data_IF_826874208895
#
_entry.id   IF_826874208895
#
_cell.length_a   1.000
_cell.length_b   1.000
_cell.length_c   1.000
_cell.angle_alpha   90.00
_cell.angle_beta   90.00
_cell.angle_gamma   90.00
#
_symmetry.space_group_name_H-M   'P 1'
#
loop_
_entity.id
_entity.type
_entity.pdbx_description
1 polymer ?
#
# COMPACT_ATOMS: atom_id res chain seq x y z
N UNK A 1 -11.51 0.58 46.96
CA UNK A 1 -11.27 -0.42 46.33
C UNK A 1 -10.65 0.03 45.26
N UNK A 2 -9.62 0.59 44.53
CA UNK A 2 -9.90 1.80 43.44
C UNK A 2 -9.51 0.52 42.37
N UNK A 3 -10.27 0.37 41.33
CA UNK A 3 -10.50 -0.42 39.81
C UNK A 3 -9.32 0.20 39.07
N UNK A 4 -8.68 1.36 39.38
CA UNK A 4 -7.89 1.76 38.44
C UNK A 4 -5.70 1.10 38.19
N UNK A 5 -5.52 0.29 38.65
CA UNK A 5 -4.73 -0.96 39.21
C UNK A 5 -4.64 -2.26 38.15
N UNK A 6 -5.39 -2.39 37.78
CA UNK A 6 -6.03 -4.16 36.86
C UNK A 6 -5.72 -4.35 35.23
N UNK A 7 -5.32 -2.77 34.87
CA UNK A 7 -5.54 -2.91 33.37
C UNK A 7 -4.64 -2.21 32.35
N UNK A 8 -3.33 -1.78 33.40
CA UNK A 8 -2.20 -1.22 33.01
C UNK A 8 -0.83 -1.67 32.58
N UNK A 9 -0.49 -2.92 33.14
CA UNK A 9 0.69 -3.56 32.96
C UNK A 9 0.98 -5.12 32.21
N UNK A 10 -0.46 -6.13 31.80
CA UNK A 10 -0.03 -6.58 31.01
C UNK A 10 -0.07 -6.40 29.40
N UNK A 11 -0.16 -5.74 28.36
CA UNK A 11 0.00 -5.19 27.23
C UNK A 11 1.12 -4.96 26.64
N UNK A 12 2.15 -4.81 28.09
CA UNK A 12 3.69 -4.47 27.21
C UNK A 12 4.75 -5.15 27.16
N UNK A 13 4.23 -6.71 27.27
CA UNK A 13 5.04 -8.14 27.45
C UNK A 13 4.37 -9.15 26.34
N UNK A 14 4.09 -8.66 25.28
CA UNK A 14 3.63 -9.82 24.09
C UNK A 14 5.04 -9.68 23.64
N UNK A 15 5.86 -10.23 23.64
CA UNK A 15 7.08 -11.03 22.92
C UNK A 15 6.42 -11.36 21.50
N UNK A 16 6.92 -10.90 20.63
CA UNK A 16 6.26 -10.51 19.32
C UNK A 16 7.36 -12.24 18.66
N UNK A 17 6.81 -13.14 19.15
CA UNK A 17 6.49 -14.78 18.65
C UNK A 17 6.83 -14.31 17.07
N UNK A 18 7.59 -15.08 16.24
CA UNK A 18 8.44 -15.55 15.05
C UNK A 18 6.37 -15.86 14.12
N UNK A 19 5.94 -16.65 15.22
CA UNK A 19 4.71 -17.24 14.84
C UNK A 19 3.12 -16.96 14.24
N UNK A 20 3.22 -15.59 15.13
CA UNK A 20 1.87 -14.84 14.97
C UNK A 20 2.30 -13.57 13.84
N UNK A 21 3.57 -13.45 13.47
CA UNK A 21 4.05 -12.32 12.75
C UNK A 21 3.54 -13.08 11.22
N UNK A 22 3.82 -14.03 10.97
CA UNK A 22 4.23 -14.54 9.36
C UNK A 22 2.88 -15.79 9.57
N UNK A 23 2.73 -15.31 8.14
CA UNK A 23 1.66 -16.58 7.43
C UNK A 23 2.09 -18.01 7.45
N UNK A 24 1.69 -18.82 7.70
CA UNK A 24 2.43 -20.64 7.87
C UNK A 24 3.13 -20.59 6.52
N UNK A 25 2.99 -20.70 5.32
CA UNK A 25 4.10 -20.65 4.23
C UNK A 25 5.23 -19.80 4.28
N UNK A 26 5.04 -18.17 4.80
CA UNK A 26 6.08 -17.59 4.54
C UNK A 26 6.95 -18.10 6.33
N UNK A 27 6.51 -19.21 7.42
CA UNK A 27 7.37 -19.38 7.86
C UNK A 27 8.01 -20.54 7.84
N UNK A 28 7.88 -21.51 6.42
CA UNK A 28 8.33 -22.87 6.33
C UNK A 28 9.80 -21.90 5.88
N UNK A 29 9.65 -20.99 4.95
CA UNK A 29 10.36 -20.49 4.31
C UNK A 29 11.51 -20.06 4.90
N UNK A 30 11.19 -18.85 5.77
CA UNK A 30 11.85 -18.17 7.03
C UNK A 30 12.56 -19.30 8.00
N UNK A 31 12.10 -20.87 7.99
CA UNK A 31 12.86 -21.42 9.25
C UNK A 31 13.72 -22.24 8.36
N UNK A 32 13.95 -22.23 6.74
CA UNK A 32 14.41 -23.50 6.24
C UNK A 32 15.90 -22.14 5.61
N UNK A 33 15.63 -20.87 5.65
CA UNK A 33 16.82 -20.11 5.14
C UNK A 33 17.54 -18.94 6.30
N UNK A 34 18.38 -19.51 6.83
CA UNK A 34 19.33 -19.15 7.79
C UNK A 34 19.27 -17.40 7.66
N UNK A 35 19.58 -16.66 6.63
CA UNK A 35 19.69 -15.10 6.63
C UNK A 35 18.28 -14.44 6.31
N UNK A 36 17.32 -15.26 6.01
CA UNK A 36 16.11 -14.63 5.87
C UNK A 36 15.57 -14.85 7.03
N UNK A 37 15.75 -15.72 8.37
CA UNK A 37 15.44 -15.42 9.19
C UNK A 37 16.20 -14.55 10.29
N UNK A 38 17.48 -14.62 10.13
CA UNK A 38 18.01 -13.42 10.93
C UNK A 38 17.90 -12.33 10.56
N UNK A 39 16.99 -11.98 8.98
CA UNK A 39 16.82 -10.69 8.58
C UNK A 39 15.28 -10.64 9.28
N UNK A 40 14.54 -11.97 9.27
CA UNK A 40 12.96 -11.18 9.65
C UNK A 40 13.12 -10.93 11.46
N UNK A 41 14.12 -11.30 12.02
CA UNK A 41 14.35 -11.08 13.37
C UNK A 41 14.24 -10.13 13.24
N UNK A 42 15.10 -8.90 12.82
CA UNK A 42 15.18 -7.85 12.34
C UNK A 42 14.29 -7.32 12.28
N UNK A 43 13.22 -7.69 11.74
CA UNK A 43 11.86 -7.21 11.15
C UNK A 43 10.73 -7.09 12.15
N UNK A 44 10.69 -8.17 13.32
CA UNK A 44 10.24 -8.15 14.48
C UNK A 44 10.44 -7.38 15.32
N UNK A 45 11.89 -6.79 15.36
CA UNK A 45 12.66 -6.26 16.46
C UNK A 45 12.33 -4.42 16.59
N UNK A 46 12.07 -4.00 15.23
CA UNK A 46 11.59 -3.08 14.50
C UNK A 46 10.34 -2.68 14.04
N UNK A 47 9.41 -3.57 14.46
CA UNK A 47 8.25 -3.61 14.00
C UNK A 47 7.20 -2.37 14.85
N UNK A 48 8.10 -1.74 16.09
CA UNK A 48 7.43 -1.26 17.36
C UNK A 48 7.43 0.40 16.79
N UNK A 49 8.03 0.47 15.83
CA UNK A 49 9.14 1.81 15.35
C UNK A 49 7.99 2.23 13.91
N UNK A 50 7.30 1.07 13.29
CA UNK A 50 6.63 1.42 12.27
C UNK A 50 7.20 1.97 10.91
N UNK A 51 8.03 2.06 10.87
CA UNK A 51 9.28 2.79 10.06
C UNK A 51 10.24 1.74 9.47
N UNK A 52 10.30 1.27 8.33
CA UNK A 52 10.73 0.16 7.40
C UNK A 52 12.68 0.99 7.05
N UNK A 53 12.61 2.62 6.90
CA UNK A 53 13.86 3.15 6.89
C UNK A 53 15.22 2.12 7.19
N UNK A 54 15.14 1.79 8.73
CA UNK A 54 16.16 1.22 9.87
C UNK A 54 16.49 -0.28 9.09
N UNK A 55 15.82 -0.34 8.04
CA UNK A 55 15.95 -1.98 7.58
C UNK A 55 16.61 -1.92 6.32
N UNK A 56 17.23 -0.39 5.78
CA UNK A 56 18.05 -0.30 4.61
C UNK A 56 19.38 -1.31 4.77
N UNK A 57 20.29 -1.56 5.42
CA UNK A 57 21.34 -2.02 5.77
C UNK A 57 20.89 -3.60 5.92
N UNK A 58 20.17 -3.93 6.38
CA UNK A 58 19.64 -5.14 6.66
C UNK A 58 19.53 -5.86 5.60
N UNK A 59 18.87 -5.39 4.43
CA UNK A 59 17.88 -5.77 3.49
C UNK A 59 19.46 -5.48 1.75
N UNK A 60 20.24 -4.80 2.28
CA UNK A 60 21.49 -5.00 1.59
C UNK A 60 22.10 -6.49 2.02
N UNK A 61 22.34 -6.38 3.02
CA UNK A 61 23.29 -7.40 3.75
C UNK A 61 22.18 -8.86 2.97
N UNK A 62 21.24 -8.73 3.49
CA UNK A 62 20.42 -10.02 2.84
C UNK A 62 20.43 -10.10 1.47
N UNK A 63 20.22 -9.53 0.92
CA UNK A 63 20.21 -9.77 -0.90
C UNK A 63 21.80 -10.01 -1.12
N UNK A 64 22.84 -9.81 -0.46
CA UNK A 64 24.30 -10.04 -0.82
C UNK A 64 24.57 -11.71 -0.13
N UNK A 65 23.81 -12.12 0.65
CA UNK A 65 23.72 -13.43 1.20
C UNK A 65 23.27 -14.52 0.21
N UNK A 66 23.64 -15.83 0.22
CA UNK A 66 23.11 -17.09 -0.47
C UNK A 66 21.42 -17.11 -0.50
N UNK A 67 20.52 -16.13 0.08
CA UNK A 67 19.19 -16.19 0.10
C UNK A 67 18.76 -16.26 -0.87
N UNK A 68 18.82 -15.87 -1.81
CA UNK A 68 18.22 -15.63 -2.95
C UNK A 68 18.22 -17.16 -3.85
N UNK A 69 19.17 -17.58 -3.59
CA UNK A 69 19.39 -19.26 -4.24
C UNK A 69 19.08 -20.36 -3.58
N UNK A 70 18.92 -19.57 -2.01
CA UNK A 70 18.32 -20.78 -1.00
C UNK A 70 16.61 -20.72 -1.07
N UNK A 71 16.02 -19.81 -1.66
CA UNK A 71 14.87 -19.26 -2.03
C UNK A 71 14.45 -20.21 -2.95
N UNK A 72 14.54 -19.70 -4.09
CA UNK A 72 14.82 -20.58 -5.27
C UNK A 72 14.73 -21.86 -5.15
N UNK A 73 15.72 -22.51 -4.54
CA UNK A 73 16.02 -24.13 -4.30
C UNK A 73 14.88 -24.91 -3.32
N UNK A 74 14.55 -23.84 -2.52
CA UNK A 74 13.33 -24.21 -1.72
C UNK A 74 11.87 -23.98 -2.72
N UNK A 75 11.67 -23.10 -3.13
CA UNK A 75 10.67 -23.29 -4.04
C UNK A 75 10.75 -24.26 -4.77
N UNK A 76 11.46 -24.49 -5.90
CA UNK A 76 11.51 -25.87 -6.76
C UNK A 76 11.56 -27.17 -6.20
N UNK A 77 12.02 -27.32 -4.84
CA UNK A 77 11.69 -28.59 -4.36
C UNK A 77 10.26 -28.78 -3.77
N UNK A 78 9.68 -27.44 -3.40
CA UNK A 78 8.41 -27.82 -2.89
C UNK A 78 7.78 -28.36 -4.56
N UNK A 79 7.90 -27.19 -5.21
CA UNK A 79 6.68 -27.55 -6.55
C UNK A 79 7.34 -28.86 -7.53
N UNK A 80 8.10 -29.74 -7.03
CA UNK A 80 9.04 -30.91 -7.55
C UNK A 80 7.93 -31.95 -6.59
N UNK A 81 7.86 -31.83 -4.93
CA UNK A 81 7.69 -32.67 -4.42
C UNK A 81 6.22 -32.78 -4.06
N UNK A 82 5.61 -31.54 -4.07
CA UNK A 82 4.43 -31.29 -3.66
C UNK A 82 3.04 -30.85 -4.58
N UNK A 83 2.10 -31.76 -5.31
CA UNK A 83 1.19 -31.33 -6.00
C UNK A 83 0.41 -30.55 -5.70
N UNK A 84 0.65 -29.91 -4.50
CA UNK A 84 -0.91 -29.24 -3.79
C UNK A 84 0.47 -27.44 -3.22
N UNK A 85 1.35 -27.75 -3.32
CA UNK A 85 2.19 -26.70 -3.37
C UNK A 85 1.23 -24.99 -4.42
N UNK A 86 1.87 -24.41 -3.52
CA UNK A 86 0.95 -22.87 -4.34
C UNK A 86 1.70 -22.13 -3.76
N UNK A 87 2.88 -21.38 -4.38
CA UNK A 87 3.70 -20.02 -3.78
C UNK A 87 2.98 -18.63 -4.16
N UNK A 88 1.64 -18.91 -3.33
CA UNK A 88 0.80 -17.65 -3.22
C UNK A 88 1.37 -16.82 -1.89
N UNK A 89 0.78 -15.37 -2.34
CA UNK A 89 0.99 -14.68 -3.66
C UNK A 89 2.16 -14.57 -4.86
N UNK A 90 1.76 -14.89 -5.43
CA UNK A 90 3.27 -14.76 -6.65
C UNK A 90 2.06 -14.72 -8.23
N UNK A 91 2.58 -13.62 -9.07
CA UNK A 91 2.22 -13.61 -10.47
C UNK A 91 3.80 -13.23 -11.26
N UNK A 92 3.26 -13.29 -12.41
CA UNK A 92 4.30 -13.50 -13.61
C UNK A 92 5.16 -12.46 -13.00
N UNK A 93 4.68 -11.41 -12.42
CA UNK A 93 5.53 -10.01 -12.39
C UNK A 93 5.92 -9.53 -10.71
N UNK A 94 5.71 -10.30 -9.66
CA UNK A 94 5.50 -10.58 -8.22
C UNK A 94 6.13 -11.57 -7.45
N UNK A 95 6.47 -11.80 -6.95
CA UNK A 95 6.37 -13.10 -5.96
C UNK A 95 6.88 -12.52 -4.10
N UNK A 96 5.60 -12.63 -3.55
CA UNK A 96 5.77 -12.69 -2.06
C UNK A 96 6.49 -13.28 -1.37
N UNK A 97 7.52 -12.95 -0.31
CA UNK A 97 8.20 -13.81 0.11
C UNK A 97 7.52 -13.94 1.65
N UNK A 98 7.87 -12.56 2.31
CA UNK A 98 6.48 -12.75 3.47
C UNK A 98 5.81 -11.52 3.54
N UNK A 99 4.82 -11.85 4.32
CA UNK A 99 3.61 -10.36 4.45
C UNK A 99 3.20 -10.33 5.99
N UNK A 100 3.18 -9.04 6.51
CA UNK A 100 3.10 -8.74 8.13
C UNK A 100 2.28 -7.78 8.59
N UNK A 101 1.72 -7.41 9.65
CA UNK A 101 1.41 -6.32 10.04
C UNK A 101 1.72 -5.18 9.56
N UNK A 102 2.98 -5.13 9.39
CA UNK A 102 4.33 -3.87 9.44
C UNK A 102 4.77 -3.73 8.14
N UNK A 103 4.98 -4.72 7.42
CA UNK A 103 5.72 -4.61 6.31
C UNK A 103 5.59 -5.88 5.07
N UNK A 104 5.87 -5.77 4.01
CA UNK A 104 5.79 -6.76 2.81
C UNK A 104 6.87 -6.84 2.39
N UNK A 105 8.00 -8.13 2.58
CA UNK A 105 8.93 -8.70 1.02
C UNK A 105 8.84 -9.26 0.13
N UNK A 106 9.04 -8.72 -0.96
CA UNK A 106 8.68 -9.52 -2.12
C UNK A 106 9.99 -9.11 -3.26
N UNK A 107 10.08 -9.83 -4.34
CA UNK A 107 10.83 -9.53 -5.70
C UNK A 107 9.53 -9.40 -6.45
N UNK A 108 10.19 -8.20 -7.31
CA UNK A 108 9.45 -7.92 -8.13
C UNK A 108 10.16 -8.08 -9.47
N UNK A 109 9.37 -8.13 -10.85
CA UNK A 109 10.24 -8.53 -11.89
C UNK A 109 9.14 -7.65 -13.29
N UNK A 110 9.92 -6.62 -13.79
CA UNK A 110 9.12 -5.91 -14.72
C UNK A 110 10.43 -6.04 -16.23
N UNK A 111 9.84 -6.57 -17.68
CA UNK A 111 10.21 -6.54 -18.84
C UNK A 111 10.49 -4.39 -19.34
N UNK A 112 11.59 -4.52 -20.05
CA UNK A 112 11.69 -3.77 -20.72
C UNK A 112 10.73 -2.55 -21.55
N UNK A 113 9.47 -3.63 -22.08
CA UNK A 113 8.71 -3.09 -22.61
C UNK A 113 7.44 -2.38 -21.46
N UNK A 114 7.47 -2.56 -20.42
CA UNK A 114 6.47 -2.24 -19.04
C UNK A 114 6.86 -0.47 -18.83
N UNK A 115 7.93 -0.54 -19.87
CA UNK A 115 8.68 0.73 -19.18
C UNK A 115 8.06 2.13 -20.14
N UNK A 116 8.24 1.50 -21.35
CA UNK A 116 7.84 2.24 -22.90
C UNK A 116 6.86 3.38 -23.06
N UNK A 117 6.07 3.21 -22.10
CA UNK A 117 4.51 3.32 -22.44
C UNK A 117 3.74 4.43 -21.17
N UNK A 118 4.64 4.21 -20.41
CA UNK A 118 4.80 5.07 -19.05
C UNK A 118 4.79 6.59 -19.33
N UNK A 119 3.76 7.29 -19.10
CA UNK A 119 3.60 8.47 -19.50
C UNK A 119 3.58 9.37 -18.15
N UNK A 120 3.59 8.93 -17.14
CA UNK A 120 2.77 9.18 -16.06
C UNK A 120 3.61 8.80 -14.47
N UNK A 121 3.83 9.25 -13.71
CA UNK A 121 4.86 8.59 -12.44
C UNK A 121 4.22 9.13 -10.70
N UNK A 122 4.49 8.46 -10.41
CA UNK A 122 3.54 9.02 -8.84
C UNK A 122 4.61 8.61 -7.63
N UNK A 123 4.80 9.42 -6.69
CA UNK A 123 5.74 8.84 -5.39
C UNK A 123 4.36 7.61 -4.99
N UNK A 124 5.02 6.91 -3.46
CA UNK A 124 4.53 5.75 -3.00
C UNK A 124 4.21 6.07 -1.69
N UNK A 125 2.48 5.84 -1.11
CA UNK A 125 1.79 6.23 -0.30
C UNK A 125 2.78 5.77 1.31
N UNK A 126 3.33 5.01 1.25
CA UNK A 126 4.11 4.08 2.32
C UNK A 126 5.40 4.34 2.05
N UNK A 127 6.47 4.08 2.60
CA UNK A 127 8.05 4.05 2.72
C UNK A 127 8.40 2.69 1.87
N UNK A 128 9.52 2.60 0.84
CA UNK A 128 9.92 1.50 0.39
C UNK A 128 11.47 1.43 0.27
N UNK A 129 11.88 -0.03 0.76
CA UNK A 129 13.46 0.29 -0.05
C UNK A 129 13.34 -0.56 -1.05
N UNK A 130 14.23 -0.46 -1.86
CA UNK A 130 14.16 -1.03 -3.05
C UNK A 130 15.80 -1.62 -3.16
N UNK A 131 16.04 -2.63 -3.55
CA UNK A 131 17.45 -3.18 -3.51
C UNK A 131 17.66 -3.98 -5.62
N UNK A 132 18.80 -3.68 -5.41
CA UNK A 132 18.42 -3.74 -6.93
C UNK A 132 19.19 -5.67 -7.11
N UNK A 133 18.30 -6.60 -8.11
CA UNK A 133 18.87 -7.61 -8.16
C UNK A 133 19.39 -8.02 -10.08
N UNK A 134 19.74 -6.52 -10.53
CA UNK A 134 20.06 -7.33 -11.57
C UNK A 134 21.72 -6.58 -11.22
N UNK A 135 22.30 -7.32 -12.06
CA UNK A 135 24.05 -7.42 -12.22
C UNK A 135 24.52 -6.43 -13.06
N UNK A 136 23.72 -5.66 -14.07
CA UNK A 136 24.01 -4.51 -14.66
C UNK A 136 23.99 -3.25 -14.01
N UNK A 137 23.20 -3.44 -13.01
CA UNK A 137 22.50 -2.33 -12.35
C UNK A 137 21.04 -1.69 -12.93
N UNK A 138 20.35 -1.03 -12.44
CA UNK A 138 18.91 -0.37 -12.82
C UNK A 138 19.43 0.95 -12.78
N UNK A 139 18.56 1.74 -13.63
CA UNK A 139 18.81 2.58 -14.47
C UNK A 139 17.56 3.23 -14.07
N UNK A 140 17.82 4.80 -13.27
CA UNK A 140 16.85 5.87 -13.04
C UNK A 140 16.80 6.74 -12.91
N UNK A 141 15.65 7.68 -13.09
CA UNK A 141 15.58 9.16 -12.46
C UNK A 141 14.75 9.20 -11.23
N UNK A 142 15.69 9.98 -10.42
CA UNK A 142 14.86 10.81 -9.01
C UNK A 142 13.86 11.97 -8.94
N UNK A 143 12.87 11.53 -8.43
CA UNK A 143 12.25 13.35 -8.19
C UNK A 143 11.66 13.79 -6.93
N UNK A 144 11.64 15.02 -6.66
CA UNK A 144 11.59 15.38 -5.35
C UNK A 144 9.38 16.18 -5.58
N UNK A 145 8.41 15.33 -4.73
CA UNK A 145 7.32 16.15 -4.59
C UNK A 145 7.49 17.14 -3.28
N UNK A 146 6.98 18.22 -4.03
CA UNK A 146 7.30 19.52 -2.73
C UNK A 146 6.03 19.67 -2.00
N UNK A 147 5.97 19.35 -0.81
CA UNK A 147 5.24 19.40 0.60
C UNK A 147 3.74 19.48 -0.21
N UNK A 148 3.01 17.80 -0.59
CA UNK A 148 1.78 17.25 -0.93
C UNK A 148 0.72 18.34 -0.34
N UNK A 149 0.47 18.30 0.68
CA UNK A 149 -0.07 18.54 1.93
C UNK A 149 -1.26 20.15 1.64
N UNK A 150 -2.26 19.56 1.79
CA UNK A 150 -3.04 18.17 1.90
C UNK A 150 -3.22 17.20 1.00
N UNK A 151 -2.97 16.07 0.67
CA UNK A 151 -2.39 14.83 0.10
C UNK A 151 -3.88 15.02 -0.93
N UNK A 152 -4.79 14.82 -0.80
CA UNK A 152 -6.22 15.05 -1.40
C UNK A 152 -6.74 16.26 -2.20
N UNK A 153 -5.90 17.24 -2.00
CA UNK A 153 -6.24 17.94 -3.09
C UNK A 153 -4.94 18.79 -3.73
N UNK A 154 -5.36 18.11 -5.06
CA UNK A 154 -4.65 18.48 -6.35
C UNK A 154 -3.92 20.01 -6.67
N UNK A 155 -2.80 20.30 -5.91
CA UNK A 155 -2.22 21.64 -6.45
C UNK A 155 -1.40 22.03 -8.03
N UNK A 156 -2.38 22.38 -9.21
CA UNK A 156 -1.79 21.96 -9.99
C UNK A 156 -0.13 22.93 -10.45
N UNK A 157 0.06 23.66 -9.50
CA UNK A 157 1.17 24.49 -9.52
C UNK A 157 2.70 23.76 -9.16
N UNK A 158 2.41 22.93 -8.49
CA UNK A 158 3.08 22.48 -7.75
C UNK A 158 3.92 21.09 -8.22
N UNK A 159 5.35 21.86 -9.16
CA UNK A 159 6.22 20.47 -10.06
C UNK A 159 6.52 19.92 -9.23
N UNK A 160 7.04 18.70 -9.94
CA UNK A 160 8.48 17.44 -9.60
C UNK A 160 9.68 17.87 -10.01
N UNK A 161 10.03 18.20 -8.59
CA UNK A 161 11.69 18.48 -8.94
C UNK A 161 12.84 17.37 -9.33
N UNK A 162 13.44 17.67 -10.34
CA UNK A 162 14.19 16.72 -10.40
C UNK A 162 15.64 16.70 -9.81
N UNK A 163 15.74 15.76 -9.09
CA UNK A 163 16.81 15.74 -8.18
C UNK A 163 18.15 14.82 -8.43
N UNK A 164 17.69 13.92 -10.28
CA UNK A 164 19.00 13.29 -10.88
C UNK A 164 18.22 12.56 -11.58
N UNK A 165 19.34 12.28 -12.79
CA UNK A 165 18.95 12.06 -14.18
C UNK A 165 19.85 10.80 -14.55
N UNK A 166 18.88 9.58 -14.80
CA UNK A 166 20.00 8.97 -15.46
C UNK A 166 20.93 8.20 -14.64
N UNK A 167 20.71 7.76 -13.15
CA UNK A 167 21.28 7.61 -11.87
C UNK A 167 21.38 5.99 -11.87
N UNK A 168 22.11 5.09 -11.55
CA UNK A 168 22.47 3.61 -11.27
C UNK A 168 21.95 3.38 -9.92
N UNK A 169 21.23 2.17 -9.51
CA UNK A 169 21.19 1.40 -8.79
C UNK A 169 22.18 0.01 -9.17
N UNK A 170 23.13 -0.08 -8.15
CA UNK A 170 23.97 -1.21 -8.71
C UNK A 170 23.66 -2.41 -8.05
N UNK A 171 24.05 -3.53 -8.19
CA UNK A 171 23.51 -4.87 -8.06
C UNK A 171 23.51 -4.79 -6.44
N UNK A 172 22.93 -4.89 -5.39
CA UNK A 172 22.89 -5.03 -3.94
C UNK A 172 23.11 -3.87 -3.38
N UNK A 173 23.17 -2.91 -4.38
CA UNK A 173 22.74 -1.62 -3.67
C UNK A 173 21.62 -1.64 -3.13
N UNK A 174 20.71 -0.76 -1.94
CA UNK A 174 19.96 -0.22 -1.68
C UNK A 174 19.20 1.13 -1.46
N UNK A 175 17.87 0.97 -2.59
CA UNK A 175 17.68 2.87 -1.73
C UNK A 175 16.08 2.94 -0.91
N UNK A 176 16.36 3.75 -0.37
CA UNK A 176 15.05 4.24 0.47
C UNK A 176 14.28 5.26 -0.44
N UNK A 177 12.60 4.98 -0.53
CA UNK A 177 11.92 5.95 -1.06
C UNK A 177 10.77 6.44 -0.12
N UNK A 178 11.37 7.76 0.04
CA UNK A 178 10.18 8.19 1.77
C UNK A 178 8.53 8.40 1.19
N UNK A 179 7.66 7.87 1.84
CA UNK A 179 6.33 8.09 1.28
C UNK A 179 6.18 9.57 0.80
N UNK A 180 5.45 10.14 -0.07
CA UNK A 180 5.09 11.52 -0.38
C UNK A 180 5.33 12.54 -1.10
N UNK A 181 6.90 11.89 -1.01
CA UNK A 181 8.21 12.97 -1.48
C UNK A 181 8.97 12.21 -2.45
N UNK A 182 9.06 11.13 -2.32
CA UNK A 182 10.36 10.29 -3.95
C UNK A 182 9.53 9.66 -4.50
N UNK A 183 9.81 10.55 -5.66
CA UNK A 183 9.16 9.80 -7.21
C UNK A 183 10.69 9.01 -8.46
N UNK A 184 10.14 7.88 -8.12
CA UNK A 184 11.35 6.93 -8.73
C UNK A 184 10.75 6.52 -9.89
N UNK A 185 11.52 7.07 -10.76
CA UNK A 185 11.14 6.57 -12.13
C UNK A 185 12.14 5.09 -12.72
N UNK A 186 11.71 3.87 -13.44
CA UNK A 186 12.90 3.57 -14.24
C UNK A 186 12.71 4.21 -15.62
N UNK A 187 13.91 4.16 -15.81
CA UNK A 187 14.30 4.73 -17.23
C UNK A 187 14.40 3.41 -18.52
N UNK A 188 13.85 3.75 -19.35
CA UNK A 188 13.46 2.99 -21.00
C UNK A 188 14.28 2.27 -21.08
N UNK A 189 15.54 2.28 -20.74
CA UNK A 189 16.89 1.72 -20.76
C UNK A 189 17.13 0.40 -20.41
N UNK A 190 16.42 0.54 -19.40
CA UNK A 190 16.59 -1.19 -18.76
C UNK A 190 15.67 -2.26 -20.18
N UNK A 191 16.56 -3.02 -20.09
CA UNK A 191 15.65 -4.59 -20.58
C UNK A 191 15.27 -5.20 -20.07
N UNK A 192 15.37 -5.70 -18.21
CA UNK A 192 14.60 -5.70 -17.22
C UNK A 192 15.00 -5.23 -15.73
N UNK A 193 14.04 -5.52 -14.79
CA UNK A 193 14.07 -4.53 -13.65
C UNK A 193 13.73 -5.53 -12.90
N UNK A 194 14.79 -6.14 -12.01
CA UNK A 194 14.24 -7.18 -10.94
C UNK A 194 14.82 -6.86 -9.43
N UNK A 195 13.91 -6.69 -8.45
CA UNK A 195 14.04 -5.78 -7.35
C UNK A 195 13.66 -6.38 -6.46
N UNK A 196 14.61 -6.55 -5.35
CA UNK A 196 13.54 -6.81 -3.97
C UNK A 196 13.42 -5.66 -2.99
N UNK A 197 12.26 -6.06 -2.75
CA UNK A 197 11.77 -4.60 -2.58
C UNK A 197 10.62 -4.84 -1.01
N UNK A 198 10.84 -3.97 -0.61
CA UNK A 198 10.27 -3.79 1.05
C UNK A 198 9.07 -2.70 1.34
N UNK A 199 8.11 -2.84 1.76
CA UNK A 199 7.05 -2.11 1.54
C UNK A 199 6.52 -1.68 2.51
N UNK A 200 6.57 -0.59 3.73
CA UNK A 200 5.82 -0.12 4.81
C UNK A 200 4.45 -0.12 4.50
N UNK A 201 3.88 -0.74 5.63
CA UNK A 201 1.97 -1.17 5.67
C UNK A 201 1.61 -0.08 6.18
N UNK A 202 2.72 1.28 6.71
CA UNK A 202 2.22 2.51 7.30
C UNK A 202 1.77 3.23 5.76
N UNK A 203 0.88 3.61 5.51
CA UNK A 203 0.60 4.04 3.92
C UNK A 203 -0.68 4.93 4.05
N UNK A 204 -0.53 6.41 3.72
CA UNK A 204 -0.93 7.29 3.05
C UNK A 204 -2.78 6.57 2.03
N UNK A 205 -3.39 7.16 2.28
CA UNK A 205 -5.20 6.91 1.12
C UNK A 205 -4.44 7.59 0.21
N UNK A 206 -3.93 8.60 -0.27
CA UNK A 206 -3.91 9.14 -1.57
C UNK A 206 -2.14 9.31 -1.36
N UNK A 207 -2.01 9.58 -3.35
CA UNK A 207 -0.98 10.30 -3.78
C UNK A 207 -1.04 10.90 -5.01
N UNK A 208 -0.51 11.30 -5.34
CA UNK A 208 -0.62 12.36 -6.87
C UNK A 208 -0.08 11.89 -7.99
N UNK A 209 -0.16 11.49 -9.16
CA UNK A 209 0.33 11.06 -10.31
C UNK A 209 0.72 12.54 -11.14
N UNK A 210 1.87 12.05 -11.55
CA UNK A 210 2.05 13.40 -12.04
C UNK A 210 2.73 12.75 -13.78
N UNK A 211 2.70 13.92 -15.04
CA UNK A 211 2.65 13.93 -16.67
C UNK A 211 4.27 13.86 -15.97
N UNK A 212 5.06 12.88 -16.79
CA UNK A 212 6.15 12.64 -16.78
C UNK A 212 7.32 13.79 -17.66
N UNK A 213 6.58 13.91 -18.96
CA UNK A 213 6.93 15.19 -19.85
C UNK A 213 6.92 17.14 -19.03
N UNK A 214 6.05 16.71 -18.37
CA UNK A 214 5.57 18.35 -18.17
C UNK A 214 5.86 18.99 -16.48
N UNK A 215 5.97 17.66 -15.67
CA UNK A 215 6.24 17.28 -14.58
C UNK A 215 5.08 17.91 -13.55
N UNK A 216 3.72 18.39 -13.96
CA UNK A 216 2.88 18.92 -13.23
C UNK A 216 1.85 17.75 -12.59
N UNK A 217 1.32 17.76 -11.71
CA UNK A 217 0.42 16.97 -11.48
C UNK A 217 -0.85 16.40 -12.33
N UNK A 218 -1.34 16.09 -12.24
CA UNK A 218 -2.26 15.54 -12.76
C UNK A 218 -3.54 15.05 -12.39
N UNK A 219 -3.52 14.49 -11.38
CA UNK A 219 -5.12 13.49 -10.67
C UNK A 219 -3.97 12.83 -9.57
N UNK A 220 -5.41 12.85 -8.50
CA UNK A 220 -5.09 12.03 -7.40
C UNK A 220 -5.75 10.43 -7.75
N UNK A 221 -4.67 9.76 -6.86
CA UNK A 221 -4.94 8.24 -7.05
C UNK A 221 -4.89 7.88 -6.02
N UNK A 222 -5.46 6.30 -5.71
CA UNK A 222 -5.46 5.27 -4.28
C UNK A 222 -4.09 5.00 -4.21
N UNK A 223 -3.59 5.64 -2.43
CA UNK A 223 -2.05 5.65 -2.30
C UNK A 223 -2.30 3.77 -2.01
N UNK A 224 -3.18 3.55 -1.06
CA UNK A 224 -3.70 2.16 -0.73
C UNK A 224 -4.29 1.41 -1.36
N UNK A 225 -4.18 0.81 -2.99
CA UNK A 225 -5.75 0.64 -3.65
C UNK A 225 -5.96 -1.06 -2.58
N UNK A 226 -5.02 -1.63 -1.83
CA UNK A 226 -5.42 -3.20 -0.76
C UNK A 226 -6.67 -2.61 0.11
N UNK A 227 -6.22 -1.38 0.85
CA UNK A 227 -7.07 -1.41 1.25
C UNK A 227 -8.43 -0.84 1.42
N UNK A 228 -8.59 0.57 0.86
CA UNK A 228 -9.45 1.74 0.38
C UNK A 228 -10.40 0.85 -0.60
N UNK A 229 -9.84 0.67 -1.96
CA UNK A 229 -10.71 -0.15 -3.11
C UNK A 229 -11.14 -1.07 -2.82
N UNK A 230 -10.81 -2.19 -1.74
CA UNK A 230 -11.55 -3.38 -1.36
C UNK A 230 -12.48 -3.19 0.00
N UNK A 231 -12.48 -1.89 1.03
CA UNK A 231 -14.00 -1.43 1.49
C UNK A 231 -14.78 -0.52 0.56
N UNK A 232 -14.63 -0.28 -0.19
CA UNK A 232 -15.68 0.45 -1.12
C UNK A 232 -16.12 -0.65 -2.06
N UNK A 233 -15.26 -1.41 -2.28
CA UNK A 233 -16.18 -2.68 -3.39
C UNK A 233 -16.66 -3.25 -2.11
N UNK A 234 -16.41 -3.17 -0.80
CA UNK A 234 -17.39 -4.17 0.13
C UNK A 234 -19.03 -3.44 0.19
N UNK A 235 -18.72 -1.97 0.59
CA UNK A 235 -19.75 -0.93 0.67
C UNK A 235 -20.70 -1.51 -0.89
N UNK A 236 -20.04 -1.14 -2.14
CA UNK A 236 -21.08 -1.49 -3.21
C UNK A 236 -21.95 -2.64 -2.96
N UNK A 237 -20.90 -4.03 -2.77
CA UNK A 237 -21.42 -4.97 -2.59
C UNK A 237 -22.52 -5.48 -1.97
N UNK A 238 -22.31 -4.41 -0.65
CA UNK A 238 -23.04 -5.05 0.90
C UNK A 238 -24.53 -4.07 0.57
N UNK A 239 -24.40 -3.01 -0.44
CA UNK A 239 -25.11 -1.76 -1.10
C UNK A 239 -26.52 -2.97 -1.89
N UNK A 240 -25.70 -3.28 -2.75
CA UNK A 240 -26.07 -4.35 -3.81
C UNK A 240 -27.41 -5.44 -3.54
N UNK A 241 -26.51 -6.33 -1.85
CA UNK A 241 -27.01 -7.23 -1.45
C UNK A 241 -28.43 -6.55 -0.90
N UNK A 242 -28.49 -5.43 -0.25
CA UNK A 242 -29.68 -4.91 0.38
C UNK A 242 -29.60 -5.62 1.96
N UNK A 243 -28.77 -6.20 2.48
CA UNK A 243 -29.00 -6.53 3.67
C UNK A 243 -28.91 -5.87 5.07
N UNK A 244 -30.13 -5.13 5.41
CA UNK A 244 -30.25 -4.05 6.80
C UNK A 244 -29.25 -4.81 7.63
N UNK A 245 -28.65 -5.20 8.29
CA UNK A 245 -28.08 -5.85 8.86
C UNK A 245 -26.49 -5.24 8.71
N UNK A 246 -26.02 -4.89 7.21
CA UNK A 246 -24.86 -4.38 6.78
C UNK A 246 -25.03 -2.51 7.59
N UNK A 247 -25.98 -2.18 7.46
CA UNK A 247 -26.08 -0.97 7.74
C UNK A 247 -25.35 -0.11 9.03
N UNK A 248 -25.50 -0.73 10.23
CA UNK A 248 -24.35 -0.24 11.58
C UNK A 248 -23.18 -0.45 11.31
N UNK A 249 -22.30 -1.25 10.19
CA UNK A 249 -21.05 -1.45 9.95
C UNK A 249 -20.74 0.08 8.73
N UNK A 250 -21.86 -0.25 7.80
CA UNK A 250 -21.92 1.14 6.79
C UNK A 250 -21.82 2.76 7.30
N UNK A 251 -22.31 2.81 8.54
CA UNK A 251 -22.08 4.04 9.28
C UNK A 251 -21.05 4.00 10.07
N UNK A 252 -20.35 3.07 10.43
CA UNK A 252 -18.67 3.09 10.88
C UNK A 252 -17.58 3.73 9.84
N UNK A 253 -17.87 3.30 8.65
CA UNK A 253 -17.47 3.81 7.52
C UNK A 253 -18.00 4.94 6.90
N UNK A 254 -18.36 5.86 7.68
CA UNK A 254 -18.74 7.63 7.32
C UNK A 254 -17.90 8.22 8.03
N UNK A 255 -16.93 7.72 9.13
CA UNK A 255 -15.80 8.07 9.40
C UNK A 255 -14.32 7.95 9.01
N UNK A 256 -14.08 7.00 7.72
CA UNK A 256 -12.76 6.61 7.45
C UNK A 256 -12.24 7.61 6.56
N UNK A 257 -10.73 7.32 6.80
CA UNK A 257 -9.85 8.55 6.58
C UNK A 257 -10.34 8.68 4.91
N UNK A 258 -9.94 7.68 4.28
CA UNK A 258 -10.53 7.92 2.74
C UNK A 258 -12.04 8.22 2.65
N UNK A 259 -11.95 10.01 1.93
CA UNK A 259 -13.22 10.42 1.42
C UNK A 259 -14.31 9.53 0.39
N UNK A 260 -13.29 8.50 -0.37
CA UNK A 260 -14.22 7.62 -1.12
C UNK A 260 -15.03 6.80 -0.40
N UNK A 261 -14.14 6.02 0.36
CA UNK A 261 -14.71 5.16 0.90
C UNK A 261 -16.21 5.80 2.37
N UNK A 262 -16.16 6.88 2.33
CA UNK A 262 -16.97 7.38 3.27
C UNK A 262 -18.36 7.81 2.28
N UNK A 263 -18.52 8.32 0.83
CA UNK A 263 -19.21 8.80 -0.11
C UNK A 263 -20.15 6.92 -0.26
N UNK A 264 -19.09 5.90 -0.54
CA UNK A 264 -19.76 4.61 -0.84
C UNK A 264 -20.38 4.23 -0.61
N UNK A 265 -19.86 4.39 1.28
CA UNK A 265 -20.49 4.07 2.23
C UNK A 265 -21.97 4.42 2.55
N UNK A 266 -22.11 6.34 2.23
CA UNK A 266 -23.08 6.64 2.27
C UNK A 266 -24.35 5.99 1.35
N UNK A 267 -23.45 6.34 0.34
CA UNK A 267 -24.51 5.60 -1.42
C UNK A 267 -25.07 4.34 -0.76
N UNK A 268 -24.30 3.50 -0.17
CA UNK A 268 -24.93 2.03 -0.17
C UNK A 268 -25.61 1.82 0.88
N UNK A 269 -26.00 2.71 1.87
CA UNK A 269 -26.92 3.00 2.82
C UNK A 269 -28.18 3.29 2.54
N UNK A 270 -28.29 4.13 1.79
CA UNK A 270 -28.99 5.03 0.37
C UNK A 270 -29.97 4.07 -0.11
N UNK A 271 -29.32 2.86 -0.87
CA UNK A 271 -29.76 1.58 -1.77
C UNK A 271 -30.17 0.80 -1.11
N UNK A 272 -30.25 0.20 0.40
CA UNK A 272 -30.36 -0.44 1.41
C UNK A 272 -31.81 -0.01 2.02
N UNK A 273 -31.45 1.39 2.78
CA UNK A 273 -32.40 2.17 3.33
C UNK A 273 -32.20 3.04 2.56
N UNK A 274 -33.50 4.05 2.27
CA UNK A 274 -33.13 5.05 1.80
C UNK A 274 -33.85 6.11 3.20
N UNK A 275 -34.44 5.52 3.86
CA UNK A 275 -34.23 6.51 5.22
C UNK A 275 -32.84 6.73 6.16
N UNK A 276 -32.39 5.59 5.86
CA UNK A 276 -30.86 5.56 6.99
C UNK A 276 -29.95 5.86 5.75
N UNK A 277 -30.06 6.46 4.46
CA UNK A 277 -29.56 6.76 3.62
C UNK A 277 -29.16 8.95 3.95
N UNK A 278 -30.62 9.08 3.83
CA UNK A 278 -30.62 10.46 4.28
C UNK A 278 -29.85 10.93 5.34
N UNK A 279 -30.35 9.97 6.75
CA UNK A 279 -29.30 10.02 7.69
C UNK A 279 -27.38 10.51 7.65
N UNK A 280 -26.95 8.95 6.88
CA UNK A 280 -26.04 9.31 6.35
C UNK A 280 -24.97 10.70 5.41
N UNK A 281 -26.06 11.16 4.38
CA UNK A 281 -26.21 12.50 3.59
C UNK A 281 -26.40 13.73 5.05
N UNK A 282 -26.75 13.69 5.47
CA UNK A 282 -27.17 14.24 6.75
C UNK A 282 -25.84 14.71 7.57
N UNK A 283 -25.28 13.15 8.05
CA UNK A 283 -24.13 13.32 8.54
C UNK A 283 -22.43 13.92 7.88
N UNK A 284 -22.75 13.43 6.20
CA UNK A 284 -21.55 13.99 5.97
C UNK A 284 -21.63 15.19 4.77
N UNK A 285 -23.06 16.16 5.21
CA UNK A 285 -23.65 18.01 5.04
C UNK A 285 -22.04 18.71 5.41
N UNK A 286 -21.24 18.51 7.21
CA UNK A 286 -20.16 18.89 6.93
C UNK A 286 -19.07 18.37 6.75
N UNK A 287 -18.76 17.46 6.14
CA UNK A 287 -17.43 16.73 5.38
C UNK A 287 -16.93 17.95 5.36
N UNK A 288 -15.47 17.84 5.35
CA UNK A 288 -14.10 18.90 5.14
C UNK A 288 -13.59 18.41 3.97
N UNK A 289 -13.98 17.55 3.35
CA UNK A 289 -13.61 16.96 1.88
C UNK A 289 -14.43 18.18 0.42
N UNK A 290 -13.96 18.69 0.00
CA UNK A 290 -14.75 19.30 -1.20
C UNK A 290 -15.68 17.98 -1.66
N UNK A 291 -15.13 17.42 -2.60
CA UNK A 291 -15.79 16.75 -3.25
C UNK A 291 -17.18 16.21 -2.83
N UNK A 292 -16.72 15.70 -1.21
CA UNK A 292 -17.98 15.18 -0.27
C UNK A 292 -18.99 16.26 -0.56
N UNK A 293 -18.61 17.51 0.39
CA UNK A 293 -19.71 18.93 0.20
C UNK A 293 -20.55 18.73 -1.17
N UNK A 294 -19.73 18.51 -2.40
CA UNK A 294 -20.42 18.73 -3.38
C UNK A 294 -21.30 17.81 -4.26
N UNK A 295 -21.16 16.36 -3.39
CA UNK A 295 -21.47 15.00 -3.92
C UNK A 295 -22.92 15.43 -3.13
N UNK A 296 -22.93 15.41 -1.66
CA UNK A 296 -23.99 15.77 -1.21
C UNK A 296 -25.04 16.79 -1.20
N UNK A 297 -24.54 17.97 -1.39
CA UNK A 297 -25.43 18.75 -2.23
C UNK A 297 -26.27 18.75 -3.26
N UNK A 298 -25.53 18.19 -4.26
CA UNK A 298 -26.25 17.35 -5.38
C UNK A 298 -27.23 16.16 -5.32
N UNK A 299 -26.99 15.11 -4.14
CA UNK A 299 -27.59 14.19 -4.09
C UNK A 299 -29.10 14.76 -3.06
N UNK A 300 -28.99 16.10 -2.55
CA UNK A 300 -30.48 16.72 -1.76
C UNK A 300 -30.88 16.98 -2.73
N UNK A 301 -30.50 17.80 -3.49
CA UNK A 301 -31.44 18.22 -4.71
C UNK A 301 -32.17 17.16 -6.05
N UNK A 302 -31.33 15.83 -6.07
CA UNK A 302 -32.18 14.89 -6.19
C UNK A 302 -33.21 14.43 -5.38
N UNK A 303 -32.64 14.37 -4.49
CA UNK A 303 -33.57 13.81 -3.27
C UNK A 303 -35.39 14.72 -3.18
N UNK A 304 -35.28 15.66 -3.26
CA UNK A 304 -35.75 16.82 -3.06
C UNK A 304 -36.61 17.06 -4.61
N UNK A 305 -36.01 17.01 -5.48
CA UNK A 305 -36.73 16.72 -7.02
C UNK A 305 -37.11 15.55 -7.53
N UNK A 306 -37.26 14.31 -6.30
CA UNK A 306 -37.87 13.17 -6.54
C UNK A 306 -38.92 13.35 -5.51
N UNK A 307 -39.11 13.86 -4.83
CA UNK A 307 -40.27 14.14 -3.57
C UNK A 307 -41.34 15.36 -4.08
N UNK A 308 -41.34 15.65 -5.25
CA UNK A 308 -42.20 16.33 -6.21
C UNK A 308 -42.95 15.86 -6.85
N UNK A 309 -42.85 14.85 -6.78
CA UNK A 309 -44.01 14.09 -8.30
C UNK A 309 -44.71 13.00 -7.37
#
# INVERSE_FOLDING_TARGET
MDLSLAFGQDLKKHFLCMESFFSSLSRERIRNIESLNHFCSKVVNNAPNRSVSNLKKDLEDLCKSSFLAQLINFELTELAQNSVYVPVPASFSFFTIFDCEYCSLFILSRKGSDFNNSLHCSPHAGDRILVSLNTEGIIYNLYNQNNPYPIDIIDRNKKLTLIGENLNLDFGEAILLRKDQDVFEYSKRNHQVNVLALYSKDEGPFVWEYDLKSLHPLRIVAGNYQTSSRVEHTCTLLGEIGNVKSIEKLFQLLEHSDFNVRWEAAKSIMWIDSDKGIEALNFLKNDSHPEIFKAVEKAFKQIENQSVI
#
